data_IF_813497853311
#
_entry.id   IF_813497853311
#
_cell.length_a   1.000
_cell.length_b   1.000
_cell.length_c   1.000
_cell.angle_alpha   90.00
_cell.angle_beta   90.00
_cell.angle_gamma   90.00
#
_symmetry.space_group_name_H-M   'P 1'
#
loop_
_entity.id
_entity.type
_entity.pdbx_description
1 polymer ?
#
# COMPACT_ATOMS: atom_id res chain seq x y z
N UNK A 1 -44.14 -2.86 5.18
CA UNK A 1 -42.73 -2.58 4.08
C UNK A 1 -41.51 -3.45 4.48
N UNK A 2 -41.43 -5.10 3.82
CA UNK A 2 -40.23 -5.35 4.13
C UNK A 2 -38.70 -4.70 3.74
N UNK A 3 -38.45 -4.58 4.31
CA UNK A 3 -36.74 -3.69 3.71
C UNK A 3 -36.12 -5.22 3.39
N UNK A 4 -36.01 -6.08 2.60
CA UNK A 4 -35.25 -7.01 1.89
C UNK A 4 -34.04 -6.24 1.71
N UNK A 5 -33.07 -6.28 3.02
CA UNK A 5 -31.88 -6.50 2.40
C UNK A 5 -30.68 -7.60 1.52
N UNK A 6 -30.52 -6.81 0.52
CA UNK A 6 -30.09 -7.68 -0.71
C UNK A 6 -28.43 -7.72 0.02
N UNK A 7 -28.46 -8.18 0.67
CA UNK A 7 -26.92 -8.99 0.74
C UNK A 7 -26.39 -9.55 -0.84
N UNK A 8 -25.88 -8.26 -1.18
CA UNK A 8 -24.81 -8.54 -2.25
C UNK A 8 -23.92 -9.53 -2.45
N UNK A 9 -23.89 -10.82 -3.07
CA UNK A 9 -22.80 -11.43 -2.59
C UNK A 9 -21.74 -11.35 -3.17
N UNK A 10 -20.42 -11.44 -1.94
CA UNK A 10 -18.96 -11.05 -2.16
C UNK A 10 -17.99 -11.93 -3.60
N UNK A 11 -18.05 -11.01 -4.45
CA UNK A 11 -17.41 -11.40 -5.25
C UNK A 11 -15.79 -11.62 -5.60
N UNK A 12 -15.36 -12.03 -6.71
CA UNK A 12 -13.95 -11.78 -6.65
C UNK A 12 -12.84 -10.31 -6.93
N UNK A 13 -14.21 -9.27 -7.25
CA UNK A 13 -14.08 -8.26 -7.12
C UNK A 13 -13.45 -7.72 -6.18
N UNK A 14 -14.50 -7.90 -4.94
CA UNK A 14 -14.98 -6.95 -3.85
C UNK A 14 -13.49 -7.88 -2.68
N UNK A 15 -13.49 -9.21 -2.98
CA UNK A 15 -11.96 -9.59 -2.63
C UNK A 15 -10.68 -9.40 -2.59
N UNK A 16 -10.52 -8.97 -4.04
CA UNK A 16 -8.86 -8.10 -4.22
C UNK A 16 -9.18 -6.34 -4.06
N UNK A 17 -10.57 -5.89 -3.90
CA UNK A 17 -10.57 -4.96 -3.52
C UNK A 17 -10.35 -4.61 -2.06
N UNK A 18 -10.81 -5.27 -1.24
CA UNK A 18 -10.56 -5.68 0.38
C UNK A 18 -9.21 -5.96 0.54
N UNK A 19 -8.48 -6.40 -0.46
CA UNK A 19 -6.65 -7.21 -0.40
C UNK A 19 -6.12 -5.57 -0.62
N UNK A 20 -6.33 -5.27 -1.81
CA UNK A 20 -5.35 -4.10 -2.26
C UNK A 20 -5.60 -3.01 -1.17
N UNK A 21 -7.08 -2.42 -0.34
CA UNK A 21 -7.26 -1.33 0.53
C UNK A 21 -6.75 -1.78 1.51
N UNK A 22 -6.25 -2.97 2.32
CA UNK A 22 -5.15 -3.68 3.41
C UNK A 22 -3.97 -3.35 2.88
N UNK A 23 -3.19 -4.02 1.74
CA UNK A 23 -2.14 -4.03 1.09
C UNK A 23 -1.19 -1.92 1.10
N UNK A 24 -2.31 -1.45 0.52
CA UNK A 24 -2.08 -0.26 0.42
C UNK A 24 -1.98 0.85 1.62
N UNK A 25 -2.82 0.52 2.52
CA UNK A 25 -3.05 1.04 3.91
C UNK A 25 -1.40 0.99 4.94
N UNK A 26 -1.24 -0.54 4.68
CA UNK A 26 0.37 -0.74 5.06
C UNK A 26 1.58 -0.18 4.51
N UNK A 27 1.31 0.11 2.94
CA UNK A 27 2.29 0.46 2.38
C UNK A 27 2.51 2.09 3.11
N UNK A 28 0.83 3.26 3.21
CA UNK A 28 1.14 4.08 3.64
C UNK A 28 1.11 4.28 5.53
N UNK A 29 1.01 3.56 5.83
CA UNK A 29 1.88 3.47 7.76
C UNK A 29 3.23 3.40 7.59
N UNK A 30 3.64 2.59 6.38
CA UNK A 30 5.44 2.88 6.05
C UNK A 30 5.60 3.91 5.94
N UNK A 31 5.06 4.21 4.83
CA UNK A 31 5.71 5.97 4.29
C UNK A 31 5.67 6.42 4.93
N UNK A 32 4.69 6.64 5.92
CA UNK A 32 4.53 7.98 7.07
C UNK A 32 5.28 7.53 7.98
N UNK A 33 5.98 6.26 8.60
CA UNK A 33 7.43 6.49 9.37
C UNK A 33 8.21 6.64 8.60
N UNK A 34 8.71 6.36 7.48
CA UNK A 34 9.63 7.06 6.67
C UNK A 34 9.90 8.36 6.61
N UNK A 35 8.37 9.26 7.20
CA UNK A 35 8.32 10.65 6.73
C UNK A 35 8.90 11.24 7.92
N UNK A 36 8.18 10.58 9.12
CA UNK A 36 8.76 10.76 10.10
C UNK A 36 10.10 10.72 10.74
N UNK A 37 10.85 9.55 10.37
CA UNK A 37 12.60 9.07 10.45
C UNK A 37 13.00 10.45 9.96
N UNK A 38 12.74 10.93 8.82
CA UNK A 38 12.97 11.78 7.46
C UNK A 38 13.18 13.38 8.67
N UNK A 39 12.00 13.55 9.07
CA UNK A 39 12.14 14.34 9.97
C UNK A 39 13.10 14.77 11.42
N UNK A 40 13.71 13.71 11.82
CA UNK A 40 14.55 13.41 12.80
C UNK A 40 15.83 13.93 12.20
N UNK A 41 16.21 13.38 11.40
CA UNK A 41 17.44 13.31 10.09
C UNK A 41 17.41 14.70 9.37
N UNK A 42 16.46 15.57 9.15
CA UNK A 42 16.57 16.69 8.53
C UNK A 42 17.05 17.82 9.73
N UNK A 43 16.09 17.54 11.37
CA UNK A 43 16.08 18.05 12.22
C UNK A 43 17.52 18.05 12.59
N UNK A 44 18.36 16.87 13.04
CA UNK A 44 19.63 16.65 13.18
C UNK A 44 20.84 17.54 12.07
N UNK A 45 20.70 17.17 11.00
CA UNK A 45 21.59 18.02 9.69
C UNK A 45 21.70 19.06 10.74
N UNK A 46 20.43 20.20 10.78
CA UNK A 46 20.08 21.26 10.63
C UNK A 46 20.98 21.92 11.96
N UNK A 47 21.37 20.37 13.09
CA UNK A 47 21.87 21.11 14.48
C UNK A 47 23.46 20.69 14.24
N UNK A 48 23.54 19.94 13.87
CA UNK A 48 25.20 19.70 13.19
C UNK A 48 25.77 20.61 11.94
N UNK A 49 25.37 21.14 11.41
CA UNK A 49 25.74 21.94 10.51
C UNK A 49 26.90 23.23 11.19
N UNK A 50 28.23 23.04 10.54
CA UNK A 50 29.33 23.59 11.38
C UNK A 50 28.99 25.26 11.44
N UNK A 51 29.40 25.58 12.62
CA UNK A 51 29.70 26.89 12.97
C UNK A 51 30.70 27.39 11.77
N UNK A 52 30.09 28.07 10.92
CA UNK A 52 30.91 28.42 9.68
C UNK A 52 32.70 29.03 10.38
N UNK A 53 33.59 28.01 9.79
CA UNK A 53 35.21 28.30 10.05
C UNK A 53 35.25 29.91 9.95
N UNK A 54 35.56 30.43 10.58
CA UNK A 54 35.87 32.10 10.73
C UNK A 54 37.26 31.93 10.36
N UNK A 55 37.56 31.87 9.41
CA UNK A 55 39.04 32.43 9.27
C UNK A 55 39.03 33.67 10.17
N UNK A 56 40.31 33.46 10.97
CA UNK A 56 40.92 34.90 11.40
C UNK A 56 40.87 35.69 10.64
N UNK A 57 40.43 37.12 10.70
CA UNK A 57 40.84 38.40 10.03
C UNK A 57 42.60 38.88 10.44
N UNK A 58 43.27 38.33 10.23
CA UNK A 58 44.13 38.62 10.14
C UNK A 58 45.01 40.12 9.34
N UNK A 59 44.46 41.42 9.86
CA UNK A 59 45.00 42.38 8.58
C UNK A 59 43.93 43.86 9.36
N UNK A 60 45.03 44.93 9.26
CA UNK A 60 44.20 45.82 9.21
C UNK A 60 44.44 46.74 8.26
N UNK A 61 43.20 46.57 7.37
CA UNK A 61 43.17 47.71 6.51
C UNK A 61 43.43 49.04 6.08
N UNK A 62 44.55 49.50 5.60
CA UNK A 62 44.87 50.91 5.22
C UNK A 62 43.91 50.97 3.85
N UNK A 63 42.74 51.83 3.53
CA UNK A 63 41.89 51.56 2.76
C UNK A 63 42.38 53.03 1.72
N UNK A 64 43.24 52.49 0.82
CA UNK A 64 43.10 53.06 -0.54
C UNK A 64 43.68 52.27 -1.68
N UNK A 65 42.44 52.45 -2.88
CA UNK A 65 42.91 51.41 -4.03
C UNK A 65 41.84 50.36 -4.45
N UNK A 66 40.69 50.74 -5.36
CA UNK A 66 39.69 49.66 -5.68
C UNK A 66 40.00 48.64 -6.64
N UNK A 67 39.83 47.32 -6.50
CA UNK A 67 39.10 46.95 -7.22
C UNK A 67 38.13 45.33 -6.44
N UNK A 68 36.85 45.85 -6.69
CA UNK A 68 35.80 45.29 -5.98
C UNK A 68 35.63 44.01 -7.16
N UNK A 69 36.34 42.79 -6.01
CA UNK A 69 36.02 41.50 -6.34
C UNK A 69 34.90 41.07 -6.27
N UNK A 70 34.21 40.55 -7.27
CA UNK A 70 32.69 39.40 -7.09
C UNK A 70 32.88 38.67 -5.46
N UNK A 71 33.11 38.83 -4.52
CA UNK A 71 32.96 38.13 -3.78
C UNK A 71 31.81 38.01 -2.72
N UNK A 72 30.89 39.01 -2.76
CA UNK A 72 29.82 39.55 -2.21
C UNK A 72 28.65 38.72 -2.58
N UNK A 73 29.06 38.00 -3.42
CA UNK A 73 27.75 36.84 -4.03
C UNK A 73 28.35 35.74 -3.36
N UNK A 74 29.59 35.27 -3.47
CA UNK A 74 29.70 34.23 -2.82
C UNK A 74 29.49 33.89 -1.32
N UNK A 75 30.33 34.96 -0.81
CA UNK A 75 29.26 35.45 0.50
C UNK A 75 28.20 35.23 1.13
N UNK A 76 27.65 36.14 0.60
CA UNK A 76 26.01 35.63 0.36
C UNK A 76 25.54 34.16 0.10
N UNK A 77 26.14 33.75 -0.81
CA UNK A 77 25.78 32.01 -0.71
C UNK A 77 26.41 31.49 0.17
N UNK A 78 26.98 31.45 1.16
CA UNK A 78 28.09 30.91 2.00
C UNK A 78 27.18 31.47 3.48
N UNK A 79 26.44 32.49 3.61
CA UNK A 79 25.94 33.21 4.59
C UNK A 79 24.36 32.86 4.80
N UNK A 80 23.48 32.45 3.37
CA UNK A 80 22.21 32.26 3.19
C UNK A 80 22.21 30.85 3.91
N UNK A 81 20.67 31.07 5.31
CA UNK A 81 20.15 30.06 5.61
C UNK A 81 20.03 28.65 4.18
N UNK A 82 20.73 27.56 4.90
CA UNK A 82 20.32 26.16 3.84
C UNK A 82 19.28 26.07 3.66
N UNK A 83 18.36 26.05 2.01
CA UNK A 83 17.06 25.77 2.34
C UNK A 83 16.66 24.66 3.17
N UNK A 84 15.80 24.50 3.92
CA UNK A 84 15.82 23.01 4.80
C UNK A 84 15.34 21.94 3.66
N UNK A 85 15.78 20.60 3.61
CA UNK A 85 15.99 19.78 2.77
C UNK A 85 14.41 19.30 2.87
N UNK A 86 14.27 19.13 1.52
CA UNK A 86 12.28 18.86 1.33
C UNK A 86 12.34 17.21 1.85
N UNK A 87 11.31 16.78 2.51
CA UNK A 87 10.72 15.64 3.14
C UNK A 87 10.18 15.10 1.82
N UNK A 88 11.01 14.30 0.92
CA UNK A 88 10.64 13.88 -0.37
C UNK A 88 9.27 12.60 0.04
N UNK A 89 9.16 11.96 1.45
CA UNK A 89 8.39 10.96 1.44
C UNK A 89 7.32 11.44 2.61
N UNK A 90 7.09 12.62 3.09
CA UNK A 90 5.92 13.41 3.07
C UNK A 90 5.01 13.74 2.03
N UNK A 91 5.63 14.18 1.29
CA UNK A 91 5.15 14.63 -0.27
C UNK A 91 4.47 13.89 -0.97
N UNK A 92 5.29 12.51 -0.91
CA UNK A 92 4.68 11.14 -1.77
C UNK A 92 3.72 10.42 -0.80
N UNK A 93 3.46 10.62 0.45
CA UNK A 93 2.08 10.53 1.73
C UNK A 93 1.01 11.88 1.06
N UNK A 94 1.40 12.88 1.28
CA UNK A 94 0.50 13.92 1.05
C UNK A 94 -0.10 13.55 -0.14
N UNK A 95 0.58 13.34 -1.42
CA UNK A 95 0.05 13.06 -2.73
C UNK A 95 -0.71 11.85 -2.58
N UNK A 96 -0.01 10.87 -2.11
CA UNK A 96 -1.34 9.39 -2.22
C UNK A 96 -2.22 9.71 -0.99
N UNK A 97 -2.57 10.43 0.04
CA UNK A 97 -3.52 10.65 0.81
C UNK A 97 -4.76 11.93 0.01
N UNK A 98 -3.98 12.69 -0.97
CA UNK A 98 -5.36 13.55 -2.30
C UNK A 98 -6.05 12.54 -3.03
N UNK A 99 -4.91 11.57 -3.79
CA UNK A 99 -5.52 10.56 -4.62
C UNK A 99 -7.02 10.10 -4.15
N UNK A 100 -6.44 8.84 -2.85
CA UNK A 100 -7.45 8.38 -2.01
C UNK A 100 -8.49 9.73 -1.93
N UNK A 101 -8.70 10.54 -1.55
CA UNK A 101 -9.43 11.63 -0.86
C UNK A 101 -10.02 11.54 -2.38
N UNK A 102 -9.69 12.18 -3.25
CA UNK A 102 -10.40 12.39 -4.60
C UNK A 102 -11.57 10.89 -5.13
N UNK A 103 -10.63 9.69 -4.68
CA UNK A 103 -11.16 8.55 -5.19
C UNK A 103 -12.57 8.72 -4.04
N UNK A 104 -12.27 8.62 -2.75
CA UNK A 104 -13.31 8.53 -2.13
C UNK A 104 -14.49 9.29 -2.40
N UNK A 105 -14.06 10.47 -3.02
CA UNK A 105 -15.07 11.70 -3.00
C UNK A 105 -16.32 10.56 -4.32
N UNK A 106 -15.67 10.23 -5.10
CA UNK A 106 -16.40 9.29 -6.11
C UNK A 106 -17.35 8.23 -5.53
N UNK A 107 -17.10 7.86 -4.86
CA UNK A 107 -17.72 6.65 -3.93
C UNK A 107 -18.72 7.03 -3.16
N UNK A 108 -19.91 6.41 -3.41
CA UNK A 108 -21.35 6.96 -2.58
C UNK A 108 -20.82 6.55 -0.80
N UNK A 109 -20.09 7.08 -0.61
CA UNK A 109 -19.48 7.26 1.20
C UNK A 109 -20.23 8.36 1.87
N UNK A 110 -20.69 7.70 3.09
CA UNK A 110 -20.78 8.41 4.33
C UNK A 110 -20.16 10.31 4.37
N UNK A 111 -20.61 10.82 5.11
CA UNK A 111 -20.19 12.27 4.99
C UNK A 111 -18.46 12.28 5.13
N UNK A 112 -17.58 13.21 4.87
CA UNK A 112 -16.19 13.28 5.22
C UNK A 112 -15.50 13.11 6.21
N UNK A 113 -15.16 11.75 6.57
CA UNK A 113 -14.40 11.09 7.62
C UNK A 113 -12.63 11.43 7.17
N UNK A 114 -12.11 12.19 8.30
CA UNK A 114 -11.00 12.21 8.32
C UNK A 114 -9.96 11.23 7.33
N UNK A 115 -10.42 9.96 7.12
CA UNK A 115 -8.99 9.30 6.30
C UNK A 115 -10.10 8.76 5.09
N UNK A 116 -9.52 8.96 4.15
CA UNK A 116 -9.96 8.66 3.07
C UNK A 116 -10.01 7.18 2.28
N UNK A 117 -8.84 6.68 3.01
CA UNK A 117 -8.42 4.66 2.61
C UNK A 117 -9.68 4.29 3.56
N UNK A 118 -10.62 4.54 4.85
CA UNK A 118 -11.61 4.15 5.63
C UNK A 118 -12.23 4.24 4.69
N UNK A 119 -12.98 5.79 4.22
CA UNK A 119 -13.92 5.50 3.49
C UNK A 119 -14.13 4.45 2.32
N UNK A 120 -13.22 4.70 1.67
CA UNK A 120 -12.96 3.63 0.75
C UNK A 120 -13.48 1.87 1.12
N UNK A 121 -12.89 1.62 2.05
CA UNK A 121 -12.85 0.30 2.87
C UNK A 121 -14.25 0.00 3.30
N UNK A 122 -15.24 0.98 3.84
CA UNK A 122 -15.97 0.78 4.29
C UNK A 122 -17.02 0.68 2.84
N UNK A 123 -17.06 1.23 2.01
CA UNK A 123 -17.64 1.09 0.98
C UNK A 123 -17.72 -0.32 0.14
N UNK A 124 -16.59 -0.61 0.12
CA UNK A 124 -16.25 -1.88 -0.61
C UNK A 124 -17.59 -2.91 -0.81
N UNK A 125 -17.79 -3.23 0.35
CA UNK A 125 -19.07 -4.30 0.40
C UNK A 125 -20.61 -4.14 -0.25
N UNK A 126 -20.65 -2.99 -0.44
CA UNK A 126 -22.01 -2.11 -1.29
C UNK A 126 -21.52 -1.76 -2.14
N UNK A 127 -20.29 -1.94 -3.05
CA UNK A 127 -20.63 -1.67 -4.76
C UNK A 127 -20.38 -2.54 -5.44
N UNK A 128 -20.60 -2.08 -6.70
CA UNK A 128 -20.82 -3.23 -7.79
C UNK A 128 -19.82 -3.79 -8.07
N UNK A 129 -20.27 -5.24 -8.62
CA UNK A 129 -18.67 -5.27 -9.01
C UNK A 129 -17.99 -4.77 -9.77
N UNK A 130 -18.32 -4.20 -10.97
CA UNK A 130 -17.50 -3.44 -11.77
C UNK A 130 -16.75 -2.29 -11.22
N UNK A 131 -17.61 -1.51 -10.32
CA UNK A 131 -16.85 -0.60 -9.51
C UNK A 131 -15.72 -1.14 -8.30
N UNK A 132 -15.90 -1.69 -7.57
CA UNK A 132 -14.59 -2.46 -6.86
C UNK A 132 -13.59 -3.04 -7.81
N UNK A 133 -14.19 -3.54 -9.22
CA UNK A 133 -13.09 -4.15 -10.35
C UNK A 133 -12.11 -2.99 -10.45
N UNK A 134 -12.55 -1.42 -10.48
CA UNK A 134 -12.46 -0.19 -10.69
C UNK A 134 -11.13 0.60 -9.78
N UNK A 135 -11.67 0.05 -8.85
CA UNK A 135 -11.26 0.56 -7.29
C UNK A 135 -9.88 0.11 -6.99
N UNK A 136 -10.07 -1.01 -7.43
CA UNK A 136 -8.79 -2.39 -7.18
C UNK A 136 -7.87 -1.85 -8.10
N UNK A 137 -7.84 -1.33 -9.29
CA UNK A 137 -6.87 -1.28 -10.33
C UNK A 137 -6.44 0.00 -9.76
N UNK A 138 -7.63 1.35 -9.41
CA UNK A 138 -6.30 2.57 -8.63
C UNK A 138 -5.79 1.89 -7.30
N UNK A 139 -6.26 1.07 -6.30
CA UNK A 139 -5.75 1.19 -5.13
C UNK A 139 -4.16 0.16 -5.69
N UNK A 140 -4.07 -0.86 -6.43
CA UNK A 140 -3.40 -1.45 -6.80
C UNK A 140 -1.67 -0.68 -7.38
N UNK A 141 -2.19 0.32 -8.26
CA UNK A 141 -1.62 1.15 -8.68
C UNK A 141 -0.85 2.17 -7.67
N UNK A 142 -1.31 2.65 -6.67
CA UNK A 142 -0.75 3.40 -6.18
C UNK A 142 -0.36 3.00 -5.42
N UNK A 143 -0.05 1.48 -4.58
CA UNK A 143 0.56 0.35 -3.21
C UNK A 143 1.52 -0.01 -3.98
N UNK A 144 1.53 0.03 -5.58
CA UNK A 144 2.66 -0.25 -6.52
C UNK A 144 3.86 0.83 -6.31
N UNK A 145 2.93 2.24 -6.79
CA UNK A 145 4.09 3.13 -6.93
C UNK A 145 4.80 3.69 -5.42
N UNK A 146 4.10 3.32 -4.20
CA UNK A 146 4.47 3.65 -3.02
C UNK A 146 5.68 2.41 -2.58
N UNK A 147 5.27 1.41 -2.84
CA UNK A 147 6.13 0.03 -2.47
C UNK A 147 7.14 0.37 -3.88
N UNK A 148 7.07 0.03 -4.89
CA UNK A 148 8.57 0.42 -5.38
C UNK A 148 9.31 1.92 -5.02
N UNK A 149 9.03 2.87 -4.67
CA UNK A 149 9.68 3.99 -4.16
C UNK A 149 10.53 3.87 -3.24
N UNK A 150 9.83 2.46 -2.07
CA UNK A 150 10.27 2.19 -0.97
C UNK A 150 11.09 0.82 -0.88
N UNK A 151 11.16 0.37 -1.91
CA UNK A 151 11.78 -0.67 -1.99
C UNK A 151 11.12 -1.94 -1.31
N UNK A 152 9.80 -1.65 -1.29
CA UNK A 152 8.76 -3.01 -0.60
C UNK A 152 8.66 -3.87 -1.16
N UNK A 153 8.51 -4.93 -0.97
CA UNK A 153 7.63 -6.31 -1.56
C UNK A 153 6.27 -6.62 -1.39
N UNK A 154 5.70 -7.23 -1.80
CA UNK A 154 4.58 -7.52 -1.80
C UNK A 154 4.30 -8.39 -0.14
N UNK A 155 2.99 -7.84 0.79
CA UNK A 155 3.14 -8.62 1.65
C UNK A 155 2.32 -10.37 1.47
N UNK A 156 3.19 -10.68 1.63
CA UNK A 156 2.05 -12.53 1.21
C UNK A 156 3.84 -13.23 1.36
N UNK A 157 2.98 -14.46 2.09
CA UNK A 157 3.71 -15.65 2.90
C UNK A 157 3.28 -16.90 1.87
N UNK A 158 3.96 -17.93 1.48
CA UNK A 158 3.48 -19.16 0.93
C UNK A 158 2.96 -19.89 2.28
N UNK A 159 1.68 -20.35 1.96
CA UNK A 159 0.72 -20.87 2.36
C UNK A 159 1.38 -22.73 2.03
N UNK A 160 2.10 -23.16 3.40
CA UNK A 160 2.62 -24.40 3.21
C UNK A 160 1.45 -25.49 3.17
N UNK A 161 1.41 -26.82 2.83
CA UNK A 161 0.43 -27.71 2.75
C UNK A 161 -0.74 -27.77 2.37
N UNK A 162 -1.07 -26.42 1.31
CA UNK A 162 -2.10 -26.37 0.94
C UNK A 162 -1.62 -26.29 -1.02
N UNK A 163 -3.13 -27.18 -1.70
CA UNK A 163 -2.86 -26.99 -2.96
C UNK A 163 -4.00 -26.55 -3.61
N UNK A 164 -3.41 -26.02 -4.41
CA UNK A 164 -5.28 -25.31 -4.97
C UNK A 164 -5.81 -26.61 -6.05
N UNK A 165 -6.99 -26.77 -5.69
CA UNK A 165 -7.61 -27.64 -6.08
C UNK A 165 -7.72 -27.73 -7.91
N UNK A 166 -7.63 -26.84 -8.22
CA UNK A 166 -7.77 -27.13 -10.24
C UNK A 166 -6.48 -27.36 -10.66
N UNK A 167 -5.56 -26.27 -10.31
CA UNK A 167 -4.18 -26.06 -11.06
C UNK A 167 -3.06 -27.34 -10.47
N UNK A 168 -3.41 -27.80 -9.18
CA UNK A 168 -2.50 -28.72 -8.17
C UNK A 168 -1.54 -27.82 -7.90
N UNK A 169 -0.53 -26.66 -7.97
CA UNK A 169 -0.09 -25.99 -7.65
C UNK A 169 0.16 -26.14 -5.92
N UNK A 170 1.84 -26.47 -5.70
CA UNK A 170 1.74 -26.43 -4.19
C UNK A 170 2.23 -24.85 -3.33
N UNK A 171 2.40 -23.50 -4.92
CA UNK A 171 2.19 -22.50 -4.34
C UNK A 171 1.89 -21.75 -4.25
N UNK A 172 0.78 -21.83 -2.80
CA UNK A 172 -0.31 -20.81 -2.54
C UNK A 172 -0.19 -19.95 -1.71
N UNK A 173 -0.19 -18.22 -2.07
CA UNK A 173 0.04 -17.61 -1.07
C UNK A 173 -1.03 -16.92 -0.16
N UNK A 174 -0.60 -16.68 0.79
CA UNK A 174 -1.49 -16.10 1.67
C UNK A 174 -1.27 -14.17 1.41
N UNK A 175 -2.01 -13.34 1.75
CA UNK A 175 -1.74 -12.17 1.41
C UNK A 175 -1.89 -11.97 2.48
N UNK A 176 -1.12 -10.95 3.39
CA UNK A 176 -0.98 -10.85 5.03
C UNK A 176 -1.00 -9.87 5.39
N UNK A 177 -1.21 -8.28 4.37
CA UNK A 177 -1.71 -6.84 4.92
C UNK A 177 -2.92 -7.16 5.88
N UNK A 178 -3.03 -6.17 6.30
CA UNK A 178 -4.42 -6.08 7.61
C UNK A 178 -4.63 -7.04 9.00
N UNK A 179 -5.93 -7.47 9.16
CA UNK A 179 -5.76 -8.01 10.16
C UNK A 179 -5.92 -9.82 9.51
N UNK A 180 -6.35 -10.35 10.62
CA UNK A 180 -6.36 -11.78 9.83
C UNK A 180 -7.45 -12.48 9.12
N UNK A 181 -8.83 -11.89 9.54
CA UNK A 181 -9.95 -12.42 9.43
C UNK A 181 -9.80 -11.71 7.43
N UNK A 182 -9.31 -10.43 6.89
CA UNK A 182 -9.30 -9.88 6.02
C UNK A 182 -8.07 -10.55 5.19
N UNK A 183 -7.37 -11.20 5.61
CA UNK A 183 -6.44 -12.18 4.59
C UNK A 183 -7.22 -13.23 3.70
N UNK A 184 -6.40 -12.74 2.35
CA UNK A 184 -6.84 -13.72 1.21
C UNK A 184 -5.74 -14.87 1.18
N UNK A 185 -5.94 -15.79 0.13
CA UNK A 185 -5.30 -16.78 -0.55
C UNK A 185 -5.43 -16.35 -1.82
N UNK A 186 -4.77 -16.81 -2.50
CA UNK A 186 -3.98 -16.71 -4.09
C UNK A 186 -3.42 -17.86 -4.48
N UNK A 187 -3.25 -18.03 -5.55
CA UNK A 187 -2.72 -19.19 -6.29
C UNK A 187 -1.55 -18.16 -7.14
N UNK A 188 -0.61 -19.25 -7.40
CA UNK A 188 0.95 -18.05 -8.18
C UNK A 188 0.38 -17.22 -8.85
N UNK A 189 1.38 -16.50 -9.39
CA UNK A 189 1.19 -15.35 -10.08
C UNK A 189 0.97 -16.32 -11.72
N UNK A 190 1.32 -17.12 -12.03
CA UNK A 190 1.18 -17.66 -13.12
C UNK A 190 0.02 -18.94 -13.21
N UNK A 191 -0.63 -18.97 -12.67
CA UNK A 191 -2.28 -19.80 -12.28
C UNK A 191 -2.99 -18.93 -13.34
N UNK A 192 -4.09 -19.90 -13.73
CA UNK A 192 -4.46 -19.43 -15.04
C UNK A 192 -6.26 -20.18 -14.25
N UNK A 193 -5.98 -20.10 -12.26
CA UNK A 193 -7.64 -20.05 -12.36
C UNK A 193 -8.28 -18.87 -12.40
N UNK A 194 -9.12 -18.88 -13.44
CA UNK A 194 -9.59 -17.31 -13.81
C UNK A 194 -11.34 -18.08 -13.94
N UNK A 195 -12.17 -17.16 -14.15
CA UNK A 195 -13.71 -17.26 -14.40
C UNK A 195 -14.59 -17.62 -13.98
N UNK A 196 -15.78 -17.57 -14.48
CA UNK A 196 -16.60 -19.05 -14.03
C UNK A 196 -16.12 -20.46 -14.33
N UNK A 197 -16.63 -21.28 -13.57
CA UNK A 197 -16.80 -22.98 -14.09
C UNK A 197 -15.46 -23.38 -13.86
N UNK A 198 -14.14 -23.04 -13.02
CA UNK A 198 -12.99 -23.24 -12.92
C UNK A 198 -13.32 -24.66 -11.42
N UNK A 199 -12.54 -25.58 -11.73
CA UNK A 199 -12.24 -26.46 -10.69
C UNK A 199 -11.84 -26.44 -9.47
N UNK A 200 -11.31 -25.46 -9.21
CA UNK A 200 -10.79 -24.83 -7.51
C UNK A 200 -12.38 -24.05 -6.98
N UNK A 201 -13.43 -23.74 -7.57
CA UNK A 201 -14.89 -23.57 -7.27
C UNK A 201 -14.81 -22.13 -6.10
N UNK A 202 -14.35 -21.59 -6.54
CA UNK A 202 -14.11 -20.10 -5.92
C UNK A 202 -15.45 -19.46 -6.00
N UNK A 203 -15.56 -19.03 -4.81
CA UNK A 203 -17.23 -18.65 -4.42
C UNK A 203 -17.21 -17.01 -5.28
N UNK A 204 -18.08 -16.63 -5.67
CA UNK A 204 -18.65 -15.61 -6.29
C UNK A 204 -17.05 -14.97 -7.57
N UNK A 205 -16.87 -16.05 -8.10
CA UNK A 205 -16.32 -16.38 -9.09
C UNK A 205 -16.98 -15.34 -10.25
N UNK A 206 -15.59 -14.61 -11.06
CA UNK A 206 -15.89 -13.57 -12.15
C UNK A 206 -15.27 -13.88 -13.67
N UNK A 207 -15.99 -14.01 -14.65
CA UNK A 207 -15.18 -14.11 -15.82
C UNK A 207 -13.96 -13.36 -15.83
N UNK A 208 -13.02 -14.00 -16.32
CA UNK A 208 -11.60 -12.93 -16.83
C UNK A 208 -11.09 -12.88 -15.39
N UNK A 209 -11.37 -12.77 -14.04
CA UNK A 209 -10.56 -12.56 -12.87
C UNK A 209 -10.06 -13.52 -12.30
N UNK A 210 -9.11 -13.59 -11.74
CA UNK A 210 -7.94 -14.52 -11.03
C UNK A 210 -8.68 -14.85 -9.62
N UNK A 211 -8.92 -15.98 -9.29
CA UNK A 211 -9.35 -16.88 -8.50
C UNK A 211 -8.61 -16.13 -6.71
N UNK A 212 -9.59 -15.63 -5.64
CA UNK A 212 -9.16 -15.19 -4.38
C UNK A 212 -10.26 -16.02 -4.19
N UNK A 213 -9.81 -15.91 -2.17
CA UNK A 213 -10.48 -16.93 -1.26
C UNK A 213 -10.33 -16.49 -0.32
N UNK A 214 -11.55 -16.05 0.67
CA UNK A 214 -10.87 -16.14 2.11
C UNK A 214 -10.01 -16.59 3.02
N UNK A 215 -9.09 -16.14 3.61
CA UNK A 215 -8.31 -17.45 4.13
C UNK A 215 -9.02 -18.81 4.95
N UNK A 216 -9.85 -18.22 5.63
CA UNK A 216 -10.66 -18.95 6.70
C UNK A 216 -11.47 -20.21 5.69
N UNK A 217 -11.67 -19.65 4.65
CA UNK A 217 -12.59 -20.32 3.40
C UNK A 217 -11.08 -21.95 3.21
N UNK A 218 -10.39 -21.38 3.02
CA UNK A 218 -9.30 -22.12 2.47
C UNK A 218 -8.77 -22.75 3.60
N UNK A 219 -8.46 -22.86 5.15
CA UNK A 219 -7.83 -23.34 5.88
C UNK A 219 -9.14 -24.20 5.99
N UNK A 220 -10.41 -23.92 6.69
CA UNK A 220 -11.36 -24.62 6.77
C UNK A 220 -11.52 -25.82 6.17
N UNK A 221 -12.02 -25.80 5.13
CA UNK A 221 -12.16 -26.29 4.03
C UNK A 221 -10.87 -27.54 3.43
N UNK A 222 -9.89 -27.13 3.57
CA UNK A 222 -8.57 -28.52 3.91
C UNK A 222 -8.79 -29.24 4.82
N UNK A 223 -9.31 -28.94 6.23
CA UNK A 223 -9.48 -29.46 7.31
C UNK A 223 -10.76 -30.44 7.10
N UNK A 224 -11.45 -30.43 6.15
CA UNK A 224 -12.41 -31.08 5.86
C UNK A 224 -12.34 -32.26 5.07
N UNK A 225 -11.14 -32.06 3.97
CA UNK A 225 -11.31 -32.57 3.12
C UNK A 225 -10.16 -33.67 3.69
N UNK A 226 -8.57 -32.81 4.52
CA UNK A 226 -8.14 -33.80 5.27
C UNK A 226 -8.55 -35.27 6.28
N UNK A 227 -9.68 -34.46 6.72
CA UNK A 227 -10.54 -35.34 7.62
C UNK A 227 -11.28 -36.57 6.71
N UNK A 228 -12.07 -36.43 5.71
CA UNK A 228 -12.55 -37.01 4.70
C UNK A 228 -11.43 -37.86 3.66
N UNK A 229 -10.57 -37.90 3.88
CA UNK A 229 -9.09 -38.50 2.80
C UNK A 229 -8.67 -39.43 3.72
N UNK A 230 -8.67 -39.21 5.38
CA UNK A 230 -8.74 -40.25 6.52
C UNK A 230 -9.29 -40.87 6.58
N UNK A 231 -10.57 -40.91 6.15
CA UNK A 231 -11.88 -42.02 6.65
C UNK A 231 -11.85 -42.51 5.62
N UNK A 232 -11.26 -42.51 4.30
CA UNK A 232 -11.82 -42.91 2.86
C UNK A 232 -10.43 -43.72 3.15
N UNK A 233 -8.91 -44.10 3.42
CA UNK A 233 -8.48 -44.76 3.25
C UNK A 233 -8.40 -45.66 4.23
N UNK A 234 -8.92 -45.78 5.38
CA UNK A 234 -9.31 -46.76 6.81
C UNK A 234 -10.91 -47.66 5.85
N UNK A 235 -11.05 -47.56 5.17
CA UNK A 235 -12.13 -48.76 4.33
C UNK A 235 -11.40 -49.68 3.67
#
# INVERSE_FOLDING_TARGET
MSSGSTSHAVTSHHLHATTAAWSLKTALEHLAQLADDEVAHIAAETLEAPALLRSPAWGRRHALGGHGDPTGGLAAVTTAPRAPRRNRWADMYTRSLRRLGWLADQLPTGPAGPNPWWRIYDTIPRLQAGTAAVITRHLVDEDTCIRAAVGGGPQRELLRGVECPACRRRDVYVQTSGPQEAWTVVCTADCRCLGLGCRCRASGAVEGVAHIWPRSAVVTGTAVTAAYALAVVRR
#
